data_IF_950223432504
#
_entry.id   IF_950223432504
#
_cell.length_a   1.000
_cell.length_b   1.000
_cell.length_c   1.000
_cell.angle_alpha   90.00
_cell.angle_beta   90.00
_cell.angle_gamma   90.00
#
_symmetry.space_group_name_H-M   'P 1'
#
loop_
_entity.id
_entity.type
_entity.pdbx_description
1 polymer ?
#
# COMPACT_ATOMS: atom_id res chain seq x y z
N UNK A 1 5.55 -23.38 -23.34
CA UNK A 1 4.86 -21.69 -22.77
C UNK A 1 4.93 -20.98 -24.02
N UNK A 2 3.91 -20.57 -24.76
CA UNK A 2 3.41 -20.04 -25.53
C UNK A 2 3.30 -18.44 -25.73
N UNK A 3 4.03 -18.34 -26.14
CA UNK A 3 5.02 -16.54 -26.61
C UNK A 3 3.73 -15.40 -26.29
N UNK A 4 3.47 -15.06 -24.68
CA UNK A 4 3.01 -14.12 -24.60
C UNK A 4 3.33 -12.84 -26.02
N UNK A 5 2.44 -12.26 -26.67
CA UNK A 5 2.66 -11.39 -27.65
C UNK A 5 3.02 -10.25 -27.04
N UNK A 6 3.38 -8.58 -27.76
CA UNK A 6 4.22 -7.56 -27.39
C UNK A 6 3.58 -7.24 -26.45
N UNK A 7 2.09 -6.96 -26.05
CA UNK A 7 1.19 -6.38 -25.05
C UNK A 7 1.53 -7.51 -23.38
N UNK A 8 1.50 -8.56 -23.84
CA UNK A 8 1.64 -9.61 -23.03
C UNK A 8 3.09 -9.49 -21.99
N UNK A 9 4.28 -9.21 -22.59
CA UNK A 9 5.39 -9.32 -22.06
C UNK A 9 5.63 -7.57 -21.79
N UNK A 10 5.06 -6.75 -22.16
CA UNK A 10 4.82 -5.59 -21.33
C UNK A 10 4.14 -5.09 -20.49
N UNK A 11 2.89 -5.72 -20.45
CA UNK A 11 2.24 -5.90 -18.83
C UNK A 11 2.89 -6.85 -18.05
N UNK A 12 3.78 -7.81 -18.30
CA UNK A 12 3.95 -8.54 -17.03
C UNK A 12 5.12 -7.79 -16.58
N UNK A 13 6.13 -6.65 -17.66
CA UNK A 13 6.91 -6.35 -16.74
C UNK A 13 6.37 -4.95 -16.36
N UNK A 14 5.69 -3.99 -16.32
CA UNK A 14 4.77 -3.36 -15.55
C UNK A 14 3.91 -4.07 -14.65
N UNK A 15 3.79 -4.79 -13.91
CA UNK A 15 3.03 -5.78 -13.52
C UNK A 15 3.74 -6.12 -11.94
N UNK A 16 5.30 -6.35 -12.86
CA UNK A 16 6.40 -6.86 -11.55
C UNK A 16 6.46 -5.17 -11.05
N UNK A 17 7.00 -3.82 -11.97
CA UNK A 17 6.88 -2.89 -11.51
C UNK A 17 6.24 -2.06 -10.26
N UNK A 18 5.21 -2.86 -10.87
CA UNK A 18 3.65 -2.36 -9.41
C UNK A 18 3.77 -3.42 -8.25
N UNK A 19 4.39 -4.46 -8.28
CA UNK A 19 4.49 -5.51 -6.97
C UNK A 19 5.28 -4.52 -6.21
N UNK A 20 6.01 -3.88 -6.18
CA UNK A 20 7.17 -2.90 -4.93
C UNK A 20 6.82 -3.18 -3.77
N UNK A 21 5.49 -2.24 -3.51
CA UNK A 21 4.83 -2.16 -2.83
C UNK A 21 4.72 -3.39 -1.77
N UNK A 22 3.83 -4.07 -2.32
CA UNK A 22 3.02 -5.53 -1.42
C UNK A 22 4.90 -6.30 -1.57
N UNK A 23 5.82 -6.10 -2.04
CA UNK A 23 6.66 -7.26 -1.95
C UNK A 23 7.74 -6.51 -0.75
N UNK A 24 8.08 -5.08 -1.00
CA UNK A 24 8.63 -4.54 0.24
C UNK A 24 7.90 -4.69 1.59
N UNK A 25 6.05 -4.68 1.58
CA UNK A 25 5.87 -4.51 2.95
C UNK A 25 5.13 -5.64 3.47
N UNK A 26 4.91 -6.46 2.64
CA UNK A 26 4.05 -8.31 2.98
C UNK A 26 5.45 -8.78 3.26
N UNK A 27 6.44 -9.38 2.12
CA UNK A 27 7.38 -10.36 2.81
C UNK A 27 7.73 -9.71 3.33
N UNK A 28 8.47 -8.27 4.61
CA UNK A 28 9.30 -8.05 5.42
C UNK A 28 8.14 -8.64 6.75
N UNK A 29 6.89 -8.12 6.82
CA UNK A 29 6.18 -8.80 8.03
C UNK A 29 6.33 -9.63 9.20
N UNK A 30 6.50 -11.25 8.09
CA UNK A 30 6.82 -12.19 9.43
C UNK A 30 7.86 -12.00 9.76
N UNK A 31 8.93 -10.80 9.58
CA UNK A 31 10.22 -11.14 10.09
C UNK A 31 10.80 -10.23 11.14
N UNK A 32 9.53 -9.16 12.09
CA UNK A 32 9.81 -8.17 12.75
C UNK A 32 10.35 -8.85 14.16
N UNK A 33 9.86 -9.90 14.85
CA UNK A 33 10.09 -10.28 15.79
C UNK A 33 11.87 -11.23 15.58
N UNK A 34 12.06 -11.30 14.46
CA UNK A 34 13.55 -11.62 14.44
C UNK A 34 14.46 -10.40 14.27
N UNK A 35 14.13 -9.25 13.38
CA UNK A 35 14.64 -7.72 13.50
C UNK A 35 15.17 -7.49 15.07
N UNK A 36 13.52 -7.64 15.72
CA UNK A 36 13.58 -6.76 17.00
C UNK A 36 14.41 -7.99 18.16
N UNK A 37 15.22 -8.85 17.79
CA UNK A 37 15.95 -9.74 18.43
C UNK A 37 17.19 -9.83 18.52
N UNK A 38 17.46 -10.13 16.78
CA UNK A 38 18.86 -9.59 16.59
C UNK A 38 19.27 -8.21 16.38
N UNK A 39 18.89 -6.90 16.13
CA UNK A 39 19.54 -5.68 16.66
C UNK A 39 18.56 -5.27 18.24
N UNK A 40 18.63 -5.91 19.17
CA UNK A 40 17.88 -5.73 20.10
C UNK A 40 16.98 -4.48 20.37
N UNK A 41 16.08 -4.91 19.35
CA UNK A 41 15.39 -3.60 19.19
C UNK A 41 13.53 -3.46 19.94
N UNK A 42 13.10 -2.46 20.15
CA UNK A 42 11.71 -2.77 20.88
C UNK A 42 10.77 -3.08 19.65
N UNK A 43 9.57 -3.70 19.68
CA UNK A 43 8.41 -3.48 19.13
C UNK A 43 8.56 -2.17 17.85
N UNK A 44 8.24 -1.34 18.56
CA UNK A 44 7.89 0.02 18.51
C UNK A 44 8.78 0.56 17.28
N UNK A 45 10.14 -0.01 17.73
CA UNK A 45 11.52 0.81 16.91
C UNK A 45 11.14 -0.44 15.15
N UNK A 46 10.93 -1.45 15.51
CA UNK A 46 10.80 -2.28 14.68
C UNK A 46 9.29 -1.76 13.49
N UNK A 47 8.74 -1.54 14.18
CA UNK A 47 7.69 -1.03 13.55
C UNK A 47 7.49 0.46 12.91
N UNK A 48 8.22 1.44 13.31
CA UNK A 48 8.90 2.08 12.97
C UNK A 48 9.42 2.34 11.31
N UNK A 49 9.76 1.35 11.55
CA UNK A 49 10.82 0.77 10.01
C UNK A 49 9.95 0.79 8.71
N UNK A 50 8.64 0.09 9.29
CA UNK A 50 7.82 0.24 8.10
C UNK A 50 6.87 1.27 8.25
N UNK A 51 6.67 2.33 9.16
CA UNK A 51 6.33 4.10 9.51
C UNK A 51 6.94 4.82 8.50
N UNK A 52 8.16 4.44 8.63
CA UNK A 52 9.08 5.85 7.49
C UNK A 52 9.06 5.03 6.25
N UNK A 53 8.69 3.93 5.55
CA UNK A 53 8.16 3.09 4.59
C UNK A 53 7.37 3.41 4.07
N UNK A 54 6.16 3.74 4.57
CA UNK A 54 4.85 4.54 4.21
C UNK A 54 4.95 5.48 4.35
N UNK A 55 5.86 6.66 4.81
CA UNK A 55 5.82 8.08 4.76
C UNK A 55 6.93 8.50 3.54
N UNK A 56 7.28 7.39 3.37
CA UNK A 56 8.62 7.96 1.83
C UNK A 56 7.72 7.39 0.82
N UNK A 57 6.83 7.15 1.03
CA UNK A 57 5.96 6.23 0.17
C UNK A 57 5.29 7.55 -0.40
N UNK A 58 4.39 8.06 0.88
CA UNK A 58 3.32 9.64 1.02
C UNK A 58 4.56 10.49 0.06
N UNK A 59 5.19 10.79 0.17
CA UNK A 59 6.53 11.69 -0.14
C UNK A 59 6.45 11.17 -1.52
N UNK A 60 6.85 10.06 -1.73
CA UNK A 60 7.28 9.89 -3.44
C UNK A 60 5.93 9.73 -4.06
N UNK A 61 5.24 9.74 -4.04
CA UNK A 61 3.52 9.54 -4.82
C UNK A 61 3.06 11.25 -4.95
N UNK A 62 3.60 12.63 -4.15
CA UNK A 62 3.34 13.66 -4.54
C UNK A 62 4.66 13.86 -5.51
N UNK A 63 5.81 13.75 -5.60
CA UNK A 63 6.61 14.26 -6.33
C UNK A 63 7.58 13.28 -7.60
N UNK A 64 6.78 12.17 -7.69
CA UNK A 64 7.21 11.37 -8.85
C UNK A 64 6.42 11.72 -10.28
N UNK A 65 5.19 11.71 -10.12
CA UNK A 65 4.18 12.32 -11.02
C UNK A 65 4.91 13.82 -12.17
N UNK A 66 4.36 14.71 -11.34
CA UNK A 66 5.79 15.57 -11.60
C UNK A 66 6.83 15.62 -12.28
N UNK A 67 7.75 15.13 -11.71
CA UNK A 67 8.99 14.83 -12.00
C UNK A 67 9.05 13.96 -13.52
N UNK A 68 8.29 13.20 -13.66
CA UNK A 68 7.94 11.99 -14.14
C UNK A 68 7.70 12.48 -15.25
N UNK A 69 6.54 14.04 -15.36
CA UNK A 69 5.70 14.46 -16.64
C UNK A 69 7.15 15.34 -17.34
N UNK A 70 7.99 16.36 -16.16
CA UNK A 70 8.73 16.94 -16.90
C UNK A 70 10.10 16.56 -17.48
N UNK A 71 10.50 15.28 -17.02
CA UNK A 71 11.92 15.04 -17.52
C UNK A 71 11.71 13.54 -18.14
N UNK A 72 10.57 13.03 -18.40
CA UNK A 72 10.37 11.80 -19.05
C UNK A 72 10.28 10.53 -17.91
N UNK A 73 9.17 9.58 -18.67
CA UNK A 73 9.24 8.26 -17.73
C UNK A 73 10.81 7.75 -17.23
N UNK A 74 11.68 7.59 -18.43
CA UNK A 74 12.25 6.01 -17.91
C UNK A 74 13.84 7.09 -17.26
N UNK A 75 13.97 8.13 -17.05
CA UNK A 75 14.73 8.66 -16.15
C UNK A 75 14.22 8.41 -14.72
N UNK A 76 13.45 9.25 -14.07
CA UNK A 76 13.22 8.80 -12.40
C UNK A 76 12.76 7.52 -12.16
N UNK A 77 12.07 6.61 -13.19
CA UNK A 77 11.91 5.10 -13.57
C UNK A 77 13.82 4.74 -13.06
N UNK A 78 14.22 4.62 -13.81
CA UNK A 78 15.87 4.07 -13.36
C UNK A 78 16.58 4.66 -12.35
N UNK A 79 16.71 5.70 -11.44
CA UNK A 79 16.72 6.64 -10.74
C UNK A 79 16.38 5.97 -9.42
N UNK A 80 15.11 5.84 -9.96
CA UNK A 80 14.18 4.82 -8.08
C UNK A 80 14.47 3.68 -8.40
N UNK A 81 14.26 2.85 -9.33
CA UNK A 81 15.06 1.06 -9.36
C UNK A 81 16.58 1.35 -8.76
N UNK A 82 17.37 2.24 -8.99
CA UNK A 82 18.87 2.14 -8.71
C UNK A 82 19.15 2.35 -7.13
N UNK A 83 18.32 3.34 -6.85
CA UNK A 83 17.93 3.44 -5.53
C UNK A 83 17.66 2.96 -4.42
N UNK A 84 16.14 2.31 -5.23
CA UNK A 84 16.03 0.83 -4.26
C UNK A 84 16.88 -0.44 -4.22
N UNK A 85 17.50 -0.34 -5.37
CA UNK A 85 18.69 -1.71 -4.85
C UNK A 85 19.59 -1.47 -3.92
N UNK A 86 20.30 -0.19 -3.90
CA UNK A 86 21.27 0.35 -3.04
C UNK A 86 20.80 0.34 -1.43
N UNK A 87 19.50 0.59 -1.37
CA UNK A 87 18.87 1.04 0.00
C UNK A 87 18.28 0.07 0.22
N UNK A 88 17.84 -1.55 -0.73
CA UNK A 88 17.64 -2.79 -0.24
C UNK A 88 18.29 -3.52 0.36
N UNK A 89 19.89 -3.44 -0.14
CA UNK A 89 21.37 -3.78 -0.02
C UNK A 89 21.29 -3.37 1.45
N UNK A 90 21.63 -1.90 1.50
CA UNK A 90 21.90 -1.37 2.50
C UNK A 90 21.24 -1.51 4.05
N UNK A 91 19.33 -1.63 3.65
CA UNK A 91 18.97 -2.83 4.68
C UNK A 91 19.81 -3.88 5.44
N UNK A 92 19.47 -5.06 3.95
CA UNK A 92 20.33 -6.19 4.24
C UNK A 92 21.64 -6.17 5.55
N UNK A 93 22.15 -5.15 5.44
CA UNK A 93 23.58 -4.72 5.71
C UNK A 93 23.52 -4.46 7.48
N UNK A 94 22.42 -3.69 7.53
CA UNK A 94 22.69 -2.58 8.49
C UNK A 94 22.45 -3.13 10.11
N UNK A 95 23.47 -2.62 10.39
CA UNK A 95 24.16 -2.57 12.01
C UNK A 95 22.92 -2.52 13.23
N UNK A 96 22.20 -1.48 13.07
CA UNK A 96 21.52 -1.62 14.07
C UNK A 96 19.72 -0.97 13.59
N UNK A 97 18.91 -1.05 14.21
CA UNK A 97 17.46 -0.41 14.03
C UNK A 97 17.45 0.86 13.62
N UNK A 98 18.48 1.90 13.98
CA UNK A 98 17.81 3.23 13.56
C UNK A 98 18.52 3.35 12.03
N UNK A 99 19.81 2.59 11.64
CA UNK A 99 20.08 2.50 10.32
C UNK A 99 19.16 1.97 9.62
N UNK A 100 18.34 0.68 9.62
CA UNK A 100 17.36 0.53 8.78
C UNK A 100 16.24 0.80 8.93
N UNK A 101 15.89 1.70 10.03
CA UNK A 101 14.58 3.02 9.70
C UNK A 101 15.19 3.85 8.36
N UNK A 102 16.47 4.41 8.61
CA UNK A 102 16.91 5.82 7.67
C UNK A 102 16.70 4.87 6.25
N UNK A 103 17.66 3.65 6.22
CA UNK A 103 17.84 3.02 4.58
C UNK A 103 15.93 2.32 4.03
N UNK A 104 15.31 2.30 5.02
CA UNK A 104 13.74 1.62 4.75
C UNK A 104 12.92 3.35 3.86
N UNK A 105 13.11 4.19 4.77
CA UNK A 105 13.11 5.76 4.05
C UNK A 105 13.51 5.99 3.04
N UNK A 106 15.03 5.84 2.36
CA UNK A 106 15.75 5.66 1.10
C UNK A 106 14.75 4.89 0.30
N UNK A 107 14.89 3.29 0.85
CA UNK A 107 14.09 2.40 0.00
C UNK A 107 12.79 2.38 -0.44
N UNK A 108 11.79 3.22 0.33
CA UNK A 108 10.56 3.49 0.08
C UNK A 108 10.39 5.24 -1.22
N UNK A 109 11.25 5.83 -1.26
CA UNK A 109 11.37 6.64 -1.94
C UNK A 109 12.16 6.06 -3.57
N UNK A 110 12.57 4.98 -3.56
CA UNK A 110 13.27 4.13 -4.52
C UNK A 110 12.02 3.67 -5.12
N UNK A 111 11.42 2.85 -4.10
CA UNK A 111 10.15 2.05 -4.95
C UNK A 111 8.83 2.83 -4.85
N UNK A 112 8.30 4.16 -4.72
CA UNK A 112 7.18 4.52 -5.46
C UNK A 112 7.40 4.94 -6.47
N UNK A 113 8.84 5.01 -7.77
CA UNK A 113 9.19 4.96 -8.52
C UNK A 113 8.04 3.99 -9.51
N UNK A 114 7.75 2.74 -9.44
CA UNK A 114 7.18 1.75 -10.10
C UNK A 114 6.27 2.22 -9.78
N UNK A 115 4.97 2.52 -8.15
CA UNK A 115 3.95 2.73 -8.62
C UNK A 115 3.39 3.46 -8.98
N UNK A 116 4.23 4.88 -9.02
CA UNK A 116 3.08 6.07 -9.76
C UNK A 116 3.83 6.06 -11.03
N UNK A 117 4.62 5.46 -12.04
CA UNK A 117 5.27 5.61 -13.13
C UNK A 117 5.02 4.76 -14.17
N UNK A 118 4.38 3.38 -13.99
CA UNK A 118 3.55 2.52 -14.25
C UNK A 118 2.47 3.10 -14.71
N UNK A 119 1.52 3.80 -13.96
CA UNK A 119 0.37 3.90 -14.26
C UNK A 119 0.27 5.49 -15.22
N UNK A 120 1.31 6.26 -15.66
CA UNK A 120 1.72 6.85 -16.50
C UNK A 120 1.76 6.51 -17.62
N UNK A 121 2.74 5.55 -17.61
CA UNK A 121 3.72 4.69 -18.89
C UNK A 121 2.20 3.62 -19.74
N UNK A 122 1.52 2.84 -18.81
CA UNK A 122 -0.18 2.65 -19.52
C UNK A 122 -0.77 3.50 -20.23
N UNK A 123 -0.86 4.82 -20.06
CA UNK A 123 -1.88 5.83 -20.12
C UNK A 123 -0.85 6.55 -21.36
N UNK A 124 0.08 6.68 -21.64
CA UNK A 124 1.14 7.45 -22.32
C UNK A 124 1.13 6.35 -24.01
N UNK A 125 1.31 5.28 -23.52
CA UNK A 125 1.12 4.00 -24.50
C UNK A 125 0.37 3.05 -25.03
N UNK A 126 -0.85 2.92 -24.41
CA UNK A 126 -1.89 2.14 -25.24
C UNK A 126 -2.95 2.85 -25.15
N UNK A 127 -3.87 2.61 -26.39
CA UNK A 127 -5.48 3.12 -26.00
C UNK A 127 -6.08 2.87 -24.73
N UNK A 128 -7.56 3.06 -25.01
CA UNK A 128 -8.09 3.01 -24.15
C UNK A 128 -8.26 1.33 -23.85
N UNK A 129 -8.96 0.45 -24.94
CA UNK A 129 -9.33 -0.80 -24.45
C UNK A 129 -7.81 -1.84 -23.74
N UNK A 130 -6.38 -1.44 -24.49
CA UNK A 130 -5.62 -2.34 -24.29
C UNK A 130 -5.07 -1.29 -22.81
N UNK A 131 -5.48 -0.04 -22.27
CA UNK A 131 -5.05 0.05 -21.21
C UNK A 131 -5.50 -0.39 -20.08
N UNK A 132 -7.21 -0.81 -20.33
CA UNK A 132 -8.10 -1.69 -19.56
C UNK A 132 -7.69 -2.94 -19.47
N UNK A 133 -7.05 -3.69 -20.36
CA UNK A 133 -6.37 -4.96 -19.94
C UNK A 133 -5.13 -4.71 -19.18
N UNK A 134 -4.44 -3.83 -19.38
CA UNK A 134 -2.96 -4.10 -18.64
C UNK A 134 -3.49 -3.51 -17.06
N UNK A 135 -4.36 -2.43 -17.25
CA UNK A 135 -4.59 -2.63 -15.77
C UNK A 135 -5.40 -3.52 -15.08
N UNK A 136 -6.16 -4.54 -15.98
CA UNK A 136 -6.53 -5.51 -15.17
C UNK A 136 -5.67 -6.95 -14.95
N UNK A 137 -4.34 -6.73 -15.35
CA UNK A 137 -3.15 -7.59 -14.98
C UNK A 137 -2.43 -7.32 -13.73
N UNK A 138 -2.39 -5.50 -14.10
CA UNK A 138 -1.91 -4.96 -12.97
C UNK A 138 -2.79 -5.19 -11.40
N UNK A 139 -4.17 -5.07 -11.74
CA UNK A 139 -4.61 -5.36 -10.40
C UNK A 139 -4.98 -6.94 -9.91
N UNK A 140 -4.32 -7.74 -10.74
CA UNK A 140 -4.59 -8.88 -10.36
C UNK A 140 -3.22 -9.55 -10.02
N UNK A 141 -2.38 -8.94 -10.44
CA UNK A 141 -0.81 -8.31 -9.56
C UNK A 141 -0.53 -8.09 -8.27
N UNK A 142 -1.47 -7.03 -8.15
CA UNK A 142 -1.43 -6.14 -6.75
C UNK A 142 -2.44 -6.87 -5.79
N UNK A 143 -3.24 -7.73 -6.63
CA UNK A 143 -4.14 -8.42 -5.35
C UNK A 143 -3.39 -9.93 -5.09
N UNK A 144 -2.89 -10.59 -6.08
CA UNK A 144 -1.98 -11.85 -5.55
C UNK A 144 -0.63 -11.77 -5.03
N UNK A 145 -0.08 -10.48 -4.87
CA UNK A 145 1.07 -10.66 -4.13
C UNK A 145 0.81 -10.28 -2.58
N UNK A 146 -0.04 -9.17 -2.06
CA UNK A 146 -0.46 -9.56 -0.55
C UNK A 146 -0.73 -10.77 0.40
N UNK A 147 -0.98 -12.07 -0.98
CA UNK A 147 -1.19 -13.21 -0.64
C UNK A 147 0.27 -14.50 -0.33
N UNK A 148 0.77 -13.90 -1.90
CA UNK A 148 2.05 -14.65 -2.19
C UNK A 148 3.31 -14.16 -0.96
N UNK A 149 3.56 -12.61 -0.98
CA UNK A 149 4.76 -11.86 -0.49
C UNK A 149 4.80 -12.64 1.33
N UNK A 150 4.11 -12.33 2.21
CA UNK A 150 4.18 -12.82 3.45
C UNK A 150 4.51 -14.52 2.95
N UNK A 151 3.85 -15.08 2.28
CA UNK A 151 4.69 -16.64 2.41
C UNK A 151 5.64 -16.44 2.19
N UNK A 152 6.54 -16.22 1.24
CA UNK A 152 7.62 -16.29 0.59
C UNK A 152 8.81 -15.83 1.47
N UNK A 153 8.14 -14.37 2.03
CA UNK A 153 8.97 -13.87 2.96
C UNK A 153 9.17 -14.65 4.61
N UNK A 154 8.04 -15.50 5.09
CA UNK A 154 8.20 -16.66 6.05
C UNK A 154 8.75 -17.42 5.56
N UNK A 155 9.06 -18.06 4.65
CA UNK A 155 9.87 -19.37 4.23
C UNK A 155 11.38 -19.02 4.10
N UNK A 156 11.68 -17.77 3.30
CA UNK A 156 13.10 -17.20 3.36
C UNK A 156 13.76 -16.64 4.36
N UNK A 157 12.78 -16.45 5.51
CA UNK A 157 12.83 -16.02 7.67
C UNK A 157 13.24 -17.32 8.11
N UNK A 158 13.02 -18.14 7.89
CA UNK A 158 13.03 -19.84 8.58
C UNK A 158 14.21 -20.12 8.22
N UNK A 159 14.85 -20.33 6.41
CA UNK A 159 15.17 -20.60 5.86
C UNK A 159 17.27 -19.55 6.29
N UNK A 160 16.97 -18.72 5.54
CA UNK A 160 18.33 -17.76 5.59
C UNK A 160 18.37 -16.04 6.65
N UNK A 161 17.36 -16.40 7.15
CA UNK A 161 16.76 -15.13 8.33
C UNK A 161 16.27 -13.87 7.67
N UNK A 162 16.04 -13.36 8.25
CA UNK A 162 15.47 -12.10 8.07
C UNK A 162 16.37 -10.54 6.89
N UNK A 163 17.69 -10.70 6.97
CA UNK A 163 18.49 -10.10 5.87
C UNK A 163 18.10 -10.74 4.54
N UNK A 164 18.07 -12.10 4.55
CA UNK A 164 17.76 -12.39 2.75
C UNK A 164 16.69 -11.95 2.31
N UNK A 165 15.58 -11.59 3.15
CA UNK A 165 14.27 -10.63 2.38
C UNK A 165 14.72 -9.82 1.98
N UNK A 166 15.49 -9.00 2.14
CA UNK A 166 16.03 -7.64 1.43
C UNK A 166 17.35 -7.81 0.63
N UNK A 167 17.92 -9.35 0.61
CA UNK A 167 18.70 -9.62 -0.49
C UNK A 167 17.79 -9.96 -1.48
N UNK A 168 16.82 -11.10 -1.37
CA UNK A 168 15.97 -11.27 -2.60
C UNK A 168 14.84 -9.58 -2.66
N UNK A 169 14.54 -8.28 -2.43
CA UNK A 169 14.51 -7.62 -2.89
C UNK A 169 15.01 -6.69 -3.53
N UNK A 170 16.71 -6.40 -3.17
CA UNK A 170 17.75 -6.03 -4.20
C UNK A 170 17.75 -6.90 -5.44
N UNK A 171 18.30 -7.92 -5.10
CA UNK A 171 17.94 -8.61 -6.59
C UNK A 171 16.83 -8.68 -7.38
N UNK A 172 15.56 -8.38 -6.84
CA UNK A 172 13.99 -8.73 -7.44
C UNK A 172 14.06 -7.01 -8.04
N UNK A 173 14.85 -6.08 -7.60
CA UNK A 173 14.48 -4.59 -8.36
C UNK A 173 16.01 -4.35 -9.23
N UNK A 174 17.02 -5.16 -9.19
CA UNK A 174 18.25 -5.56 -10.19
C UNK A 174 17.94 -5.85 -11.62
N UNK A 175 17.08 -6.92 -11.60
CA UNK A 175 16.18 -7.50 -12.60
C UNK A 175 15.15 -6.76 -13.09
N UNK A 176 14.32 -6.09 -12.36
CA UNK A 176 13.10 -5.09 -12.67
C UNK A 176 14.46 -4.24 -13.50
N UNK A 177 15.27 -3.37 -12.92
CA UNK A 177 16.04 -2.04 -13.71
C UNK A 177 16.93 -2.82 -14.85
N UNK A 178 17.51 -4.04 -15.05
CA UNK A 178 18.23 -4.72 -16.23
C UNK A 178 16.99 -4.79 -17.24
N UNK A 179 15.94 -5.20 -16.89
CA UNK A 179 14.67 -5.72 -17.58
C UNK A 179 14.27 -4.04 -18.12
N UNK A 180 13.83 -2.69 -17.43
CA UNK A 180 13.89 -1.38 -18.05
C UNK A 180 14.55 -0.73 -18.82
N UNK A 181 15.99 -0.84 -18.52
CA UNK A 181 16.78 -0.65 -19.25
C UNK A 181 17.48 -1.35 -21.04
N UNK A 182 17.23 -2.43 -20.69
CA UNK A 182 17.05 -3.32 -22.29
C UNK A 182 16.08 -3.50 -23.16
N UNK A 183 14.82 -3.35 -22.65
CA UNK A 183 13.33 -3.26 -23.25
C UNK A 183 12.35 -1.93 -22.86
N UNK A 184 12.43 -1.37 -21.96
CA UNK A 184 11.91 -0.24 -21.76
C UNK A 184 11.92 0.58 -22.68
N UNK A 185 11.17 1.34 -23.85
CA UNK A 185 11.76 2.91 -24.19
C UNK A 185 10.84 3.99 -24.01
N UNK A 186 11.28 5.25 -23.67
CA UNK A 186 10.55 6.36 -23.48
C UNK A 186 9.04 6.41 -23.64
N UNK A 187 8.34 6.57 -23.22
CA UNK A 187 6.38 6.48 -23.26
C UNK A 187 6.47 7.88 -23.98
N UNK A 188 6.86 9.36 -22.83
CA UNK A 188 6.52 10.62 -23.32
C UNK A 188 7.55 11.21 -24.23
N UNK A 189 7.25 11.57 -24.94
CA UNK A 189 7.71 12.44 -26.16
C UNK A 189 8.26 13.61 -25.54
N UNK A 190 9.38 14.53 -26.27
CA UNK A 190 10.01 15.16 -25.82
C UNK A 190 9.35 16.92 -25.79
N UNK A 191 7.97 17.02 -26.77
CA UNK A 191 7.32 17.60 -26.91
C UNK A 191 5.90 18.20 -25.95
N UNK A 192 5.69 16.93 -25.62
CA UNK A 192 4.11 16.49 -24.64
C UNK A 192 5.03 16.43 -22.95
N UNK A 193 6.33 16.80 -22.51
CA UNK A 193 6.87 17.11 -21.56
C UNK A 193 6.05 18.36 -20.90
N UNK A 194 5.72 18.16 -19.35
CA UNK A 194 5.06 19.64 -19.01
C UNK A 194 6.33 20.59 -18.54
N UNK A 195 5.99 21.78 -19.06
CA UNK A 195 7.06 22.93 -18.80
C UNK A 195 6.79 23.32 -17.68
N UNK A 196 5.92 22.98 -16.53
CA UNK A 196 5.03 23.72 -15.75
C UNK A 196 6.26 23.10 -14.22
N UNK A 197 6.07 24.35 -13.20
CA UNK A 197 7.30 24.13 -12.39
C UNK A 197 6.23 23.41 -11.23
N UNK A 198 7.32 23.12 -10.49
CA UNK A 198 7.00 22.98 -9.05
C UNK A 198 5.56 23.39 -7.88
N UNK A 199 6.05 24.51 -8.32
CA UNK A 199 4.82 25.92 -8.09
C UNK A 199 3.70 25.93 -8.26
N UNK A 200 3.29 25.26 -9.69
CA UNK A 200 2.44 25.22 -10.37
C UNK A 200 1.46 23.90 -9.74
N UNK A 201 2.37 22.67 -9.49
CA UNK A 201 1.94 21.63 -8.87
C UNK A 201 1.05 21.77 -7.54
N UNK A 202 2.51 22.14 -6.82
CA UNK A 202 1.85 23.64 -5.16
C UNK A 202 0.41 23.75 -5.47
N UNK A 203 -0.04 24.50 -6.41
CA UNK A 203 -0.85 25.28 -6.31
C UNK A 203 -1.96 24.79 -6.35
N UNK A 204 -1.85 23.46 -7.51
CA UNK A 204 -2.92 22.12 -7.48
C UNK A 204 -3.54 21.97 -6.86
N UNK A 205 -2.32 21.25 -5.63
CA UNK A 205 -2.61 21.19 -4.32
C UNK A 205 -3.01 21.49 -3.39
N UNK A 206 -2.53 22.60 -3.38
CA UNK A 206 -3.51 23.47 -2.07
C UNK A 206 -4.76 24.23 -2.81
N UNK A 207 -5.31 24.05 -3.61
CA UNK A 207 -6.68 23.88 -4.66
C UNK A 207 -7.42 22.87 -4.10
N UNK A 208 -7.37 21.58 -4.10
CA UNK A 208 -7.26 20.60 -3.87
C UNK A 208 -7.71 20.39 -2.32
N UNK A 209 -6.50 20.61 -1.74
CA UNK A 209 -6.70 20.88 -0.42
C UNK A 209 -7.61 21.54 0.16
N UNK A 210 -8.32 22.61 -0.57
CA UNK A 210 -9.16 23.54 0.24
C UNK A 210 -10.60 22.90 -0.83
N UNK A 211 -10.82 22.37 -1.60
CA UNK A 211 -11.79 21.53 -1.89
C UNK A 211 -12.76 20.69 -1.22
N UNK A 212 -13.92 21.10 -0.35
CA UNK A 212 -14.06 20.24 0.95
C UNK A 212 -14.86 19.29 0.00
N UNK A 213 -15.16 19.14 -1.08
CA UNK A 213 -15.88 17.64 -1.48
C UNK A 213 -14.94 16.72 -1.88
N UNK A 214 -13.70 16.88 -2.54
CA UNK A 214 -12.32 16.55 -2.78
C UNK A 214 -11.84 15.70 -1.56
N UNK A 215 -11.95 16.72 -0.06
CA UNK A 215 -11.41 16.19 0.73
C UNK A 215 -12.11 15.84 1.83
N UNK A 216 -13.17 15.46 1.55
CA UNK A 216 -14.43 14.43 2.72
C UNK A 216 -14.07 13.73 1.99
N UNK A 217 -14.27 12.73 0.49
CA UNK A 217 -13.58 11.62 0.39
C UNK A 217 -12.23 11.00 0.50
N UNK A 218 -11.66 12.14 0.22
CA UNK A 218 -9.95 11.84 0.53
C UNK A 218 -9.56 11.35 1.78
N UNK A 219 -10.07 12.10 2.59
CA UNK A 219 -10.30 11.88 4.25
C UNK A 219 -10.48 10.48 4.33
N UNK A 220 -12.36 10.01 3.65
CA UNK A 220 -12.59 9.09 4.69
C UNK A 220 -11.99 7.52 3.96
N UNK A 221 -11.01 7.82 2.78
CA UNK A 221 -10.02 6.99 1.88
C UNK A 221 -8.93 6.64 2.84
N UNK A 222 -8.73 7.57 3.46
CA UNK A 222 -7.02 7.62 4.32
C UNK A 222 -7.22 6.58 5.48
N UNK A 223 -8.37 7.36 6.04
CA UNK A 223 -9.33 6.80 7.48
C UNK A 223 -9.52 5.65 7.49
N UNK A 224 -10.46 5.11 6.19
CA UNK A 224 -10.90 4.12 6.22
C UNK A 224 -9.85 2.85 5.87
N UNK A 225 -8.69 2.99 5.20
CA UNK A 225 -7.46 2.30 4.65
C UNK A 225 -6.61 2.14 5.99
N UNK A 226 -6.36 3.71 6.81
CA UNK A 226 -5.80 3.42 7.66
C UNK A 226 -5.96 2.10 9.09
N UNK A 227 -7.03 1.91 9.15
CA UNK A 227 -7.02 0.83 9.78
C UNK A 227 -6.78 -0.42 9.48
N UNK A 228 -6.99 -0.64 7.63
CA UNK A 228 -6.05 -2.18 7.38
C UNK A 228 -4.33 -1.91 7.50
N UNK A 229 -3.82 -0.41 7.57
CA UNK A 229 -2.36 -0.15 8.03
C UNK A 229 -2.26 -0.26 9.25
N UNK A 230 -3.30 -0.35 10.50
CA UNK A 230 -3.20 -0.83 12.02
C UNK A 230 -2.91 -2.29 12.11
N UNK A 231 -3.59 -2.75 10.89
CA UNK A 231 -3.77 -4.25 10.95
C UNK A 231 -2.60 -4.81 10.17
N UNK A 232 -1.87 -4.37 9.40
CA UNK A 232 -0.89 -4.93 8.76
C UNK A 232 0.69 -4.37 9.69
N UNK A 233 1.02 -3.12 10.31
CA UNK A 233 1.78 -3.23 11.17
C UNK A 233 1.75 -3.88 12.75
N UNK A 234 0.45 -4.06 13.06
CA UNK A 234 0.02 -4.94 14.28
C UNK A 234 0.17 -6.17 14.19
N UNK A 235 -0.38 -6.64 13.24
CA UNK A 235 -0.98 -8.30 12.91
C UNK A 235 0.52 -9.44 13.31
N UNK A 236 1.49 -8.77 13.07
CA UNK A 236 2.87 -9.48 13.41
C UNK A 236 3.10 -9.85 14.62
N UNK A 237 3.05 -8.35 15.78
CA UNK A 237 2.80 -9.28 17.08
C UNK A 237 1.80 -9.34 17.52
N UNK A 238 0.36 -9.64 17.08
CA UNK A 238 -0.67 -10.18 17.55
C UNK A 238 -0.69 -11.42 17.24
N UNK A 239 -0.38 -11.99 16.41
CA UNK A 239 -0.68 -13.42 15.91
C UNK A 239 0.52 -14.01 16.13
N UNK A 240 1.90 -13.71 15.98
CA UNK A 240 2.94 -14.23 16.02
C UNK A 240 3.54 -14.48 17.56
N UNK A 241 3.35 -13.41 18.22
CA UNK A 241 4.14 -13.29 19.53
C UNK A 241 2.74 -13.54 20.97
N UNK A 242 1.70 -12.89 20.76
CA UNK A 242 0.35 -13.40 21.55
C UNK A 242 -0.15 -14.86 21.34
N UNK A 243 -0.77 -15.00 19.90
CA UNK A 243 -1.13 -16.35 19.43
C UNK A 243 -0.30 -17.25 19.26
N UNK A 244 0.98 -17.07 19.73
CA UNK A 244 2.35 -18.01 18.85
C UNK A 244 2.34 -18.31 17.49
N UNK A 245 1.68 -18.18 16.57
CA UNK A 245 1.57 -18.45 15.08
C UNK A 245 3.10 -18.35 14.22
N UNK A 246 3.16 -19.53 13.85
CA UNK A 246 4.62 -19.26 13.54
C UNK A 246 4.91 -18.65 12.33
N UNK A 247 5.93 -18.37 11.91
CA UNK A 247 6.07 -17.31 10.90
C UNK A 247 5.61 -18.14 9.73
N UNK A 248 5.76 -19.49 9.08
CA UNK A 248 5.64 -19.98 7.73
C UNK A 248 4.07 -19.85 8.00
N UNK A 249 3.56 -19.73 8.95
CA UNK A 249 1.84 -20.27 8.86
C UNK A 249 1.53 -18.47 8.68
N UNK A 250 1.74 -17.47 9.17
CA UNK A 250 1.58 -15.91 8.83
C UNK A 250 0.78 -15.58 7.83
N UNK A 251 1.52 -16.25 7.05
CA UNK A 251 1.52 -15.45 5.44
C UNK A 251 -0.11 -16.16 5.38
N UNK A 252 -0.82 -17.01 5.93
CA UNK A 252 -1.73 -17.71 5.50
C UNK A 252 -3.19 -16.50 6.17
N UNK A 253 -3.06 -16.82 7.06
CA UNK A 253 -4.13 -15.84 8.06
C UNK A 253 -3.80 -14.23 7.48
N UNK A 254 -2.86 -13.24 6.81
CA UNK A 254 -2.87 -13.02 6.02
C UNK A 254 -3.50 -12.61 5.14
N UNK A 255 -3.15 -13.93 3.87
CA UNK A 255 -3.78 -14.06 2.78
C UNK A 255 -5.20 -13.91 2.73
N UNK A 256 -5.64 -14.78 4.18
CA UNK A 256 -7.15 -14.71 4.02
C UNK A 256 -7.72 -13.47 4.11
N UNK A 257 -7.79 -12.46 4.87
CA UNK A 257 -7.89 -11.32 4.85
C UNK A 257 -8.14 -10.37 3.39
N UNK A 258 -6.78 -10.70 2.93
CA UNK A 258 -6.16 -10.20 1.09
C UNK A 258 -7.91 -10.55 0.35
N UNK A 259 -7.68 -12.28 0.60
CA UNK A 259 -8.70 -12.66 -0.54
C UNK A 259 -10.04 -12.19 -0.27
N UNK A 260 -10.11 -11.95 1.25
CA UNK A 260 -12.09 -10.85 1.21
C UNK A 260 -11.88 -9.86 0.67
N UNK A 261 -10.46 -9.10 0.93
CA UNK A 261 -10.96 -7.89 0.27
C UNK A 261 -10.90 -7.93 -1.31
N UNK A 262 -10.48 -8.68 -1.65
CA UNK A 262 -10.01 -9.36 -3.60
C UNK A 262 -12.06 -9.28 -3.49
N UNK A 263 -12.27 -10.37 -3.24
CA UNK A 263 -13.56 -10.94 -3.53
C UNK A 263 -14.55 -9.77 -3.31
N UNK A 264 -14.35 -9.33 -2.11
CA UNK A 264 -15.38 -8.06 -1.60
C UNK A 264 -15.03 -6.75 -2.99
N UNK A 265 -14.40 -6.39 -3.20
CA UNK A 265 -13.83 -5.61 -4.43
C UNK A 265 -14.73 -6.30 -5.99
N UNK A 266 -14.09 -7.62 -6.17
CA UNK A 266 -15.26 -8.07 -7.20
C UNK A 266 -16.69 -8.02 -7.03
N UNK A 267 -17.07 -8.51 -5.98
CA UNK A 267 -18.94 -8.11 -5.65
C UNK A 267 -19.19 -6.81 -5.94
N UNK A 268 -18.08 -5.52 -5.18
CA UNK A 268 -18.44 -4.06 -5.80
C UNK A 268 -19.03 -3.94 -7.44
N UNK A 269 -17.37 -4.45 -8.17
CA UNK A 269 -18.32 -4.32 -9.65
C UNK A 269 -19.65 -5.02 -9.65
N UNK A 270 -19.81 -5.69 -9.39
CA UNK A 270 -21.58 -6.75 -9.82
C UNK A 270 -22.50 -5.76 -9.30
N UNK A 271 -22.52 -5.31 -8.25
CA UNK A 271 -23.08 -4.48 -7.30
C UNK A 271 -23.59 -3.07 -8.06
N UNK A 272 -22.16 -2.25 -8.73
CA UNK A 272 -22.51 -0.98 -8.75
C UNK A 272 -23.21 -1.26 -10.94
N UNK A 273 -24.03 -2.14 -11.19
CA UNK A 273 -25.02 -2.32 -11.74
C UNK A 273 -25.86 -2.37 -11.94
N UNK A 274 -26.06 -2.13 -10.30
CA UNK A 274 -27.85 -1.98 -9.50
C UNK A 274 -27.72 -0.93 -9.12
N UNK A 275 -26.61 -0.89 -8.26
CA UNK A 275 -26.97 0.68 -6.99
C UNK A 275 -26.01 1.77 -7.49
N UNK A 276 -26.22 2.59 -6.95
CA UNK A 276 -25.50 3.98 -7.22
C UNK A 276 -24.00 3.52 -6.18
N UNK A 277 -22.50 3.82 -6.47
CA UNK A 277 -21.77 4.17 -5.99
C UNK A 277 -21.64 4.56 -4.25
N UNK A 278 -22.03 6.03 -4.09
CA UNK A 278 -22.05 6.50 -3.19
C UNK A 278 -23.04 6.09 -2.26
N UNK A 279 -24.41 5.52 -2.94
CA UNK A 279 -25.23 4.56 -1.59
C UNK A 279 -24.15 2.98 -1.31
N UNK A 280 -23.68 2.22 -1.86
CA UNK A 280 -22.86 1.38 -1.40
C UNK A 280 -21.64 1.75 -0.35
N UNK A 281 -20.89 3.04 -0.88
CA UNK A 281 -19.75 3.53 0.15
C UNK A 281 -20.11 3.97 1.14
N UNK A 282 -21.52 4.81 1.41
CA UNK A 282 -22.41 4.77 2.74
C UNK A 282 -22.55 3.36 3.70
N UNK A 283 -23.01 2.63 3.32
CA UNK A 283 -23.19 1.54 3.74
C UNK A 283 -22.14 0.64 4.07
N UNK A 284 -20.93 0.34 3.49
CA UNK A 284 -20.08 0.02 3.63
C UNK A 284 -18.96 0.56 4.89
N UNK A 285 -19.07 1.81 4.80
CA UNK A 285 -18.21 2.23 6.09
C UNK A 285 -18.83 2.27 7.44
N UNK A 286 -20.14 2.03 7.75
CA UNK A 286 -21.17 1.72 8.56
C UNK A 286 -20.78 -0.20 8.65
N UNK A 287 -20.18 -1.05 8.33
CA UNK A 287 -19.95 -1.97 8.61
C UNK A 287 -18.69 -2.11 8.51
N UNK A 288 -17.76 -1.12 8.28
CA UNK A 288 -16.33 -0.90 8.65
C UNK A 288 -16.46 -0.89 10.05
N UNK A 289 -16.93 0.20 10.43
CA UNK A 289 -17.13 0.72 11.69
C UNK A 289 -17.40 0.15 12.58
N UNK A 290 -18.56 -0.83 12.43
CA UNK A 290 -19.00 -1.77 13.41
C UNK A 290 -18.20 -2.85 13.60
N UNK A 291 -17.38 -3.57 12.45
CA UNK A 291 -16.36 -4.62 12.91
C UNK A 291 -15.59 -3.70 13.34
N UNK A 292 -14.81 -2.34 13.56
CA UNK A 292 -13.71 -2.14 14.08
C UNK A 292 -14.03 -2.29 15.80
N UNK A 293 -15.18 -1.87 15.97
CA UNK A 293 -15.74 -2.02 17.16
C UNK A 293 -15.94 -3.10 17.83
N UNK A 294 -16.31 -4.29 16.79
CA UNK A 294 -16.49 -5.41 17.51
C UNK A 294 -15.32 -6.12 17.65
N UNK A 295 -14.07 -5.97 16.91
CA UNK A 295 -12.61 -5.95 17.28
C UNK A 295 -11.93 -5.49 18.60
N UNK A 296 -12.21 -4.93 18.65
CA UNK A 296 -12.27 -3.44 19.86
C UNK A 296 -12.68 -4.31 21.26
N UNK A 297 -13.91 -4.57 21.14
CA UNK A 297 -14.90 -5.37 21.99
C UNK A 297 -14.23 -6.86 22.30
N UNK A 298 -13.76 -8.10 21.46
CA UNK A 298 -13.04 -8.71 21.17
C UNK A 298 -11.40 -8.97 21.79
N UNK A 299 -10.97 -7.89 21.43
CA UNK A 299 -9.64 -7.99 22.23
C UNK A 299 -9.80 -6.85 23.48
N UNK A 300 -10.81 -6.63 23.87
CA UNK A 300 -10.61 -5.59 25.30
C UNK A 300 -10.72 -7.11 26.40
N UNK A 301 -11.82 -7.74 25.91
CA UNK A 301 -12.35 -9.33 26.44
C UNK A 301 -11.82 -10.34 26.18
N UNK A 302 -11.07 -10.39 25.61
CA UNK A 302 -10.01 -11.97 25.09
C UNK A 302 -11.10 -12.65 24.83
N UNK A 303 -12.28 -12.48 24.55
CA UNK A 303 -13.74 -13.09 24.14
C UNK A 303 -13.20 -14.16 22.84
N UNK A 304 -13.10 -15.51 22.13
CA UNK A 304 -12.74 -16.10 21.14
C UNK A 304 -11.18 -16.45 20.82
N UNK A 305 -10.35 -15.83 21.66
CA UNK A 305 -9.39 -15.91 21.63
C UNK A 305 -9.04 -15.14 19.87
N UNK A 306 -8.14 -16.24 18.95
CA UNK A 306 -7.54 -15.73 18.01
C UNK A 306 -8.54 -15.75 16.74
N UNK A 307 -9.71 -16.66 16.46
CA UNK A 307 -10.79 -16.77 16.03
C UNK A 307 -11.99 -15.35 16.02
N UNK A 308 -12.01 -14.76 17.28
CA UNK A 308 -12.81 -13.93 17.54
C UNK A 308 -12.01 -12.73 17.35
N UNK A 309 -10.88 -12.53 17.11
CA UNK A 309 -9.74 -11.25 16.49
C UNK A 309 -10.11 -11.13 14.97
N UNK A 310 -9.67 -12.53 14.32
CA UNK A 310 -10.18 -12.51 13.03
C UNK A 310 -11.32 -12.52 12.37
N UNK A 311 -12.28 -13.05 13.13
CA UNK A 311 -13.38 -13.04 12.20
C UNK A 311 -13.97 -11.00 12.13
N UNK A 312 -13.80 -10.41 12.84
CA UNK A 312 -14.21 -9.15 12.78
C UNK A 312 -12.87 -8.15 11.90
N UNK A 313 -11.73 -8.85 12.28
CA UNK A 313 -10.72 -7.92 11.13
C UNK A 313 -10.96 -8.29 9.98
N UNK A 314 -11.17 -9.57 9.15
CA UNK A 314 -11.78 -10.01 8.21
C UNK A 314 -12.97 -9.38 7.81
N UNK A 315 -13.80 -9.25 8.33
CA UNK A 315 -15.32 -8.30 8.06
C UNK A 315 -14.75 -6.49 7.51
N UNK A 316 -13.60 -6.61 8.70
CA UNK A 316 -13.31 -4.84 8.57
C UNK A 316 -12.28 -4.79 6.93
N UNK A 317 -11.30 -5.76 6.97
CA UNK A 317 -10.38 -5.57 5.52
C UNK A 317 -11.46 -6.01 4.50
N UNK A 318 -12.34 -6.63 4.43
CA UNK A 318 -12.92 -7.06 3.39
C UNK A 318 -14.25 -6.01 2.91
N UNK A 319 -14.48 -5.12 3.56
CA UNK A 319 -15.95 -4.10 3.66
C UNK A 319 -14.84 -2.73 3.13
N UNK A 320 -13.61 -2.64 3.12
CA UNK A 320 -12.92 -1.88 2.15
C UNK A 320 -12.64 -2.42 0.54
N UNK A 321 -12.86 -3.30 0.38
CA UNK A 321 -13.32 -3.63 -1.26
C UNK A 321 -13.77 -3.00 -1.82
N UNK A 322 -15.11 -2.69 -0.82
CA UNK A 322 -16.55 -1.68 -1.36
C UNK A 322 -16.09 -0.42 -1.16
N UNK A 323 -15.42 0.32 -0.23
CA UNK A 323 -15.06 1.66 0.66
C UNK A 323 -14.10 2.02 -0.67
N UNK A 324 -13.23 1.19 -0.93
CA UNK A 324 -12.02 2.22 -1.84
C UNK A 324 -12.21 2.23 -2.89
N UNK A 325 -12.47 1.69 -3.90
CA UNK A 325 -12.60 2.11 -5.33
C UNK A 325 -14.10 2.97 -5.07
N UNK A 326 -15.13 2.97 -4.32
CA UNK A 326 -16.45 3.85 -4.35
C UNK A 326 -15.92 5.03 -3.89
N UNK A 327 -14.80 5.16 -2.96
CA UNK A 327 -14.47 6.59 -2.69
C UNK A 327 -13.55 7.11 -3.30
N UNK A 328 -12.58 6.46 -4.05
CA UNK A 328 -11.34 6.92 -4.80
C UNK A 328 -12.24 7.19 -6.66
N UNK A 329 -13.32 6.57 -6.94
CA UNK A 329 -14.40 7.05 -7.86
C UNK A 329 -14.97 8.50 -7.69
N UNK A 330 -15.56 8.81 -6.60
CA UNK A 330 -16.08 9.68 -5.64
C UNK A 330 -15.04 10.58 -5.82
N UNK A 331 -14.16 10.81 -5.74
CA UNK A 331 -13.32 12.12 -5.29
C UNK A 331 -12.47 12.66 -6.58
N UNK A 332 -11.91 11.63 -7.72
CA UNK A 332 -11.34 11.74 -8.89
C UNK A 332 -12.62 12.40 -10.00
N UNK A 333 -14.10 11.87 -10.11
CA UNK A 333 -14.89 12.00 -11.25
C UNK A 333 -15.30 13.67 -11.22
N UNK A 334 -15.09 14.59 -10.34
CA UNK A 334 -14.91 16.12 -10.63
C UNK A 334 -13.52 16.61 -11.07
N UNK A 335 -12.56 16.34 -11.09
CA UNK A 335 -11.21 16.68 -11.17
C UNK A 335 -10.83 16.70 -12.68
N UNK A 336 -11.77 16.42 -13.56
CA UNK A 336 -10.90 16.41 -14.97
C UNK A 336 -9.74 16.12 -15.26
N UNK A 337 -8.80 17.44 -15.94
CA UNK A 337 -7.99 17.85 -16.40
C UNK A 337 -6.52 17.63 -14.85
N UNK A 338 -7.55 18.03 -13.24
CA UNK A 338 -6.39 17.59 -12.55
C UNK A 338 -6.61 15.81 -11.69
N UNK A 339 -7.06 15.16 -12.59
CA UNK A 339 -7.05 13.92 -12.17
C UNK A 339 -5.59 12.76 -11.54
N UNK A 340 -4.97 13.75 -12.57
CA UNK A 340 -3.51 12.94 -12.27
C UNK A 340 -2.86 13.43 -10.59
N UNK A 341 -2.88 14.79 -10.66
CA UNK A 341 -2.66 15.25 -9.23
C UNK A 341 -3.35 15.43 -8.29
N UNK A 342 -4.75 14.90 -8.22
CA UNK A 342 -5.39 14.46 -7.30
C UNK A 342 -5.59 12.87 -6.96
N UNK A 343 -5.10 12.07 -7.80
CA UNK A 343 -5.06 10.70 -7.49
C UNK A 343 -3.78 10.54 -6.92
N UNK A 344 -2.56 11.90 -6.97
CA UNK A 344 -1.27 11.39 -6.34
C UNK A 344 -1.46 12.25 -5.22
N UNK A 345 -2.09 13.27 -4.67
CA UNK A 345 -2.70 14.02 -3.38
C UNK A 345 -3.42 12.58 -2.46
N UNK A 346 -4.27 11.70 -3.18
CA UNK A 346 -4.92 10.56 -2.30
C UNK A 346 -3.78 9.60 -1.96
N UNK A 347 -3.14 9.20 -2.76
CA UNK A 347 -2.38 8.43 -1.93
C UNK A 347 -1.22 9.09 -1.17
N UNK A 348 -1.00 10.16 -1.16
CA UNK A 348 -0.10 11.18 -0.74
C UNK A 348 -0.15 10.97 0.69
N UNK A 349 -1.53 11.34 1.24
CA UNK A 349 -2.69 11.77 2.40
C UNK A 349 -2.72 10.13 2.78
N UNK A 350 -3.24 9.13 1.86
CA UNK A 350 -3.71 7.37 2.09
C UNK A 350 -1.96 7.42 3.05
N UNK A 351 -0.87 7.17 2.46
CA UNK A 351 0.38 7.14 2.93
C UNK A 351 0.97 7.36 4.00
N UNK A 352 0.81 9.04 4.04
CA UNK A 352 0.97 10.23 5.46
C UNK A 352 0.13 9.20 6.52
N UNK A 353 -1.02 9.10 6.20
CA UNK A 353 -2.48 8.59 7.96
C UNK A 353 -1.41 7.38 7.49
N UNK A 354 -1.07 6.35 7.01
CA UNK A 354 -0.49 5.52 7.54
C UNK A 354 0.59 5.14 8.24
N UNK A 355 1.90 6.04 7.97
CA UNK A 355 2.98 6.84 8.73
C UNK A 355 2.35 7.30 10.24
N UNK A 356 1.29 7.95 10.09
CA UNK A 356 0.47 8.34 11.80
C UNK A 356 0.52 7.31 12.37
N UNK A 357 -0.26 6.01 11.65
CA UNK A 357 -0.88 5.25 12.23
C UNK A 357 0.08 4.01 13.09
N UNK A 358 1.06 3.73 11.86
CA UNK A 358 2.04 3.10 12.22
C UNK A 358 2.91 3.08 13.66
N UNK A 359 3.22 4.67 13.44
CA UNK A 359 3.99 5.30 14.63
C UNK A 359 3.33 5.53 16.24
N UNK A 360 1.89 5.88 15.85
CA UNK A 360 1.19 5.61 17.34
C UNK A 360 1.10 4.40 17.55
N UNK A 361 0.90 3.12 16.68
CA UNK A 361 0.80 1.63 16.73
C UNK A 361 1.82 1.96 17.71
N UNK A 362 3.25 1.88 17.00
CA UNK A 362 4.47 1.34 18.14
C UNK A 362 4.64 2.27 19.33
N UNK A 363 4.37 3.87 19.77
CA UNK A 363 4.04 4.52 20.96
C UNK A 363 3.25 3.78 21.77
N UNK A 364 2.30 2.90 21.56
CA UNK A 364 0.84 3.09 22.44
C UNK A 364 1.17 1.25 22.71
N UNK A 365 2.11 0.74 22.24
CA UNK A 365 2.17 -1.23 22.23
C UNK A 365 2.26 -1.01 24.00
N UNK A 366 1.23 -2.10 23.98
CA UNK A 366 1.53 -2.33 25.79
C UNK A 366 1.45 -4.13 25.66
N UNK A 367 1.73 -4.67 24.73
CA UNK A 367 1.87 -6.28 25.40
C UNK A 367 0.64 -6.71 24.95
N UNK A 368 -0.88 -5.93 24.32
CA UNK A 368 -2.06 -6.71 24.20
C UNK A 368 -2.22 -6.50 22.88
N UNK A 369 -3.42 -7.08 22.53
CA UNK A 369 -3.81 -7.18 21.13
C UNK A 369 -5.12 -5.52 20.87
N UNK A 370 -4.67 -5.04 22.18
CA UNK A 370 -5.80 -3.69 22.13
C UNK A 370 -5.35 -2.32 21.37
N UNK A 371 -4.14 -1.78 21.73
CA UNK A 371 -3.71 -1.00 20.98
C UNK A 371 -4.06 -1.28 19.37
N UNK A 372 -3.57 -2.30 18.74
CA UNK A 372 -4.15 -2.52 17.14
C UNK A 372 -5.64 -2.49 16.94
N UNK A 373 -6.21 -2.95 17.54
CA UNK A 373 -7.82 -2.71 17.46
C UNK A 373 -8.55 -1.78 17.98
N UNK A 374 -7.84 -0.92 18.88
CA UNK A 374 -8.31 0.47 19.29
C UNK A 374 -8.02 1.60 18.07
N UNK A 375 -6.91 1.12 17.28
CA UNK A 375 -6.91 2.41 15.85
C UNK A 375 -7.40 1.76 14.90
N UNK A 376 -7.87 0.66 14.72
CA UNK A 376 -8.67 0.08 13.70
C UNK A 376 -10.35 0.65 14.01
N UNK A 377 -10.69 0.21 14.98
CA UNK A 377 -12.08 0.80 15.21
C UNK A 377 -12.21 2.77 15.54
N UNK A 378 -11.44 3.27 16.04
CA UNK A 378 -11.10 4.75 15.57
C UNK A 378 -11.17 5.14 13.93
N UNK A 379 -10.10 4.36 13.36
CA UNK A 379 -9.71 4.97 11.66
C UNK A 379 -11.27 4.65 11.32
N UNK A 380 -12.11 3.47 11.53
CA UNK A 380 -13.21 3.02 11.11
C UNK A 380 -14.66 3.69 11.21
N UNK A 381 -14.54 4.29 12.66
CA UNK A 381 -15.61 5.09 13.18
C UNK A 381 -15.19 6.67 12.41
N UNK A 382 -13.80 7.43 12.37
CA UNK A 382 -13.64 8.38 11.76
C UNK A 382 -13.95 8.62 10.65
N UNK A 383 -13.61 7.98 10.01
CA UNK A 383 -14.17 7.73 8.70
C UNK A 383 -15.54 7.64 8.32
N UNK A 384 -16.49 6.70 8.63
CA UNK A 384 -17.64 7.10 8.95
C UNK A 384 -17.91 8.30 9.28
N UNK A 385 -17.51 8.67 10.62
CA UNK A 385 -18.20 10.04 10.57
C UNK A 385 -17.96 11.30 9.69
N UNK A 386 -16.95 11.47 9.35
CA UNK A 386 -15.94 12.40 8.04
C UNK A 386 -17.19 12.28 6.63
N UNK A 387 -17.56 11.23 6.15
CA UNK A 387 -18.62 11.03 5.36
C UNK A 387 -19.70 11.03 5.55
N UNK A 388 -20.54 11.57 6.65
CA UNK A 388 -21.41 11.55 6.91
C UNK A 388 -21.74 13.22 7.47
N UNK A 389 -20.82 13.84 8.06
CA UNK A 389 -20.96 15.26 8.62
C UNK A 389 -20.96 16.22 7.60
N UNK A 390 -19.55 15.48 6.41
CA UNK A 390 -19.22 16.68 4.79
C UNK A 390 -20.71 16.49 3.89
N UNK A 391 -21.47 15.38 3.85
CA UNK A 391 -22.49 14.92 3.30
C UNK A 391 -23.49 16.44 3.38
#
# INVERSE_FOLDING_TARGET
>A
MAGAGPLGRLALILGALSAFGSLSIDMYLPSFQAIARDLAASEGQVQLTLAVFFGGLGIGQAFYGPISDRYGRMRPLCFGLALYVLASAACALAPSVEALVAWRFVQSIGGCAGLVIVRAFVRDRFDERDSARVFSLLMLVMGLFPILAPLVGGQILVRFGWRAIFWALAAYALVCLATVLLILRESLPAERRSRGGVGEVLRVYARLLRDRGFMRYNLSNALGISGMFAYIFGSPFVFMQIFGVRPEHYGWLFGLNALGLIVASQLNHVLLRRVEGTGILSRALVVTAGAGVTLLAAASTGAGGLPGLLLPLFVYVSSLGFVLPNVVAAALAPQGRNAGSASALLGTVQFGAGAIIGTLLGALGNGTAVPMASLIAACGLSALAVHRLAA
#
